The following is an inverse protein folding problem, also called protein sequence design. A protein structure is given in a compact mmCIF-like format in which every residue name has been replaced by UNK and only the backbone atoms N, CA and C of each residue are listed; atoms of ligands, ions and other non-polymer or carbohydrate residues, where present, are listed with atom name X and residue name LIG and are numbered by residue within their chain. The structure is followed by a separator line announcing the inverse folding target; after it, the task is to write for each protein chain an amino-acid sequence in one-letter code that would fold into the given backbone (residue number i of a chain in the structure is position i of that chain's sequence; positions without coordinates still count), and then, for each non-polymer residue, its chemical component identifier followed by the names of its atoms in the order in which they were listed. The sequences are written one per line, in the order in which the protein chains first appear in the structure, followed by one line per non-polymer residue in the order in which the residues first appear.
data_IF_830638404331
#
_entry.id   IF_830638404331
#
_cell.length_a   1.000
_cell.length_b   1.000
_cell.length_c   1.000
_cell.angle_alpha   90.00
_cell.angle_beta   90.00
_cell.angle_gamma   90.00
#
_symmetry.space_group_name_H-M   'P 1'
#
loop_
_entity.id
_entity.type
_entity.pdbx_description
1 polymer ?
#
# COMPACT_ATOMS: atom_id res chain seq x y z
N UNK A 1 -20.33 10.34 5.30
CA UNK A 1 -19.60 8.81 6.16
C UNK A 1 -18.68 8.24 5.00
N UNK A 2 -18.95 7.48 3.78
CA UNK A 2 -18.23 7.32 2.55
C UNK A 2 -17.04 7.49 2.54
N UNK A 3 -16.98 8.95 2.21
CA UNK A 3 -15.86 9.53 2.14
C UNK A 3 -14.45 9.82 3.28
N UNK A 4 -15.00 9.77 4.29
CA UNK A 4 -14.45 9.57 5.20
C UNK A 4 -13.68 8.27 6.00
N UNK A 5 -14.51 7.06 5.12
CA UNK A 5 -13.61 5.73 5.20
C UNK A 5 -12.65 5.75 3.84
N UNK A 6 -13.03 6.64 2.65
CA UNK A 6 -12.30 6.51 1.64
C UNK A 6 -11.15 7.34 1.88
N UNK A 7 -11.20 8.38 2.54
CA UNK A 7 -9.64 9.01 3.10
C UNK A 7 -9.07 8.43 4.32
N UNK A 8 -9.66 7.97 4.66
CA UNK A 8 -8.86 6.62 6.10
C UNK A 8 -8.16 5.63 5.29
N UNK A 9 -8.58 4.97 4.68
CA UNK A 9 -7.48 3.95 3.61
C UNK A 9 -6.67 4.66 2.69
N UNK A 10 -6.73 5.66 2.13
CA UNK A 10 -5.95 6.87 1.46
C UNK A 10 -4.70 7.22 2.39
N UNK A 11 -5.09 7.71 3.42
CA UNK A 11 -4.54 8.59 4.69
C UNK A 11 -3.52 6.70 5.04
N UNK A 12 -4.10 5.54 5.74
CA UNK A 12 -3.42 4.50 6.23
C UNK A 12 -2.15 4.15 4.93
N UNK A 13 -2.64 4.55 3.72
CA UNK A 13 -1.57 3.76 2.96
C UNK A 13 -0.92 4.55 2.72
N UNK A 14 -0.77 5.69 2.55
CA UNK A 14 0.56 7.11 2.48
C UNK A 14 1.29 7.21 3.28
N UNK A 15 0.90 6.50 4.85
CA UNK A 15 1.80 6.63 5.94
C UNK A 15 2.46 5.52 5.97
N UNK A 16 1.65 4.18 5.10
CA UNK A 16 2.67 3.08 4.90
C UNK A 16 3.99 3.09 3.94
N UNK A 17 3.49 3.61 2.85
CA UNK A 17 4.47 4.28 1.61
C UNK A 17 5.61 4.81 2.82
N UNK A 18 5.31 6.45 3.41
CA UNK A 18 6.56 7.06 3.64
C UNK A 18 7.13 6.51 4.72
N UNK A 19 6.40 5.22 5.57
CA UNK A 19 7.40 4.82 6.84
C UNK A 19 7.75 3.88 5.64
N UNK A 20 7.50 2.97 4.85
CA UNK A 20 8.26 2.12 4.00
C UNK A 20 9.80 2.78 3.34
N UNK A 21 9.79 4.27 2.94
CA UNK A 21 10.44 4.76 2.52
C UNK A 21 11.66 4.90 3.69
N UNK A 22 11.50 5.38 4.66
CA UNK A 22 12.20 5.87 6.33
C UNK A 22 12.78 4.69 6.32
N UNK A 23 12.13 3.14 6.56
CA UNK A 23 12.36 1.89 6.81
C UNK A 23 13.97 1.86 5.62
N UNK A 24 13.44 2.06 4.78
CA UNK A 24 14.61 1.92 3.33
C UNK A 24 16.34 2.47 3.76
N UNK A 25 15.81 3.96 4.04
CA UNK A 25 16.82 4.76 3.88
C UNK A 25 17.85 4.43 5.50
N UNK A 26 16.82 3.79 6.68
CA UNK A 26 17.46 3.31 7.76
C UNK A 26 18.26 2.07 7.53
N UNK A 27 17.56 0.98 7.07
CA UNK A 27 18.47 -0.36 6.62
C UNK A 27 19.81 0.25 5.67
N UNK A 28 19.36 1.20 4.83
CA UNK A 28 20.70 1.56 3.91
C UNK A 28 21.62 1.86 4.54
N UNK A 29 21.91 2.32 5.99
CA UNK A 29 22.61 2.99 6.85
C UNK A 29 22.63 2.53 7.88
N UNK A 30 22.45 1.04 8.14
CA UNK A 30 22.08 0.19 10.20
C UNK A 30 23.03 0.23 10.55
N UNK A 31 22.94 0.42 11.74
CA UNK A 31 23.85 0.73 12.67
C UNK A 31 23.16 0.34 13.80
N UNK A 32 23.83 0.58 15.30
CA UNK A 32 23.64 0.27 16.52
C UNK A 32 22.29 1.16 16.78
N UNK A 33 23.31 2.61 16.40
CA UNK A 33 22.05 3.81 16.35
C UNK A 33 20.59 3.76 16.30
N UNK A 34 19.91 2.78 15.46
CA UNK A 34 18.72 2.95 14.44
C UNK A 34 17.89 1.75 14.38
N UNK A 35 18.63 0.42 14.87
CA UNK A 35 18.28 -0.78 14.55
C UNK A 35 16.98 -0.71 15.40
N UNK A 36 16.58 -0.56 16.52
CA UNK A 36 15.52 -0.71 17.23
C UNK A 36 14.72 0.56 16.59
N UNK A 37 15.02 1.51 16.19
CA UNK A 37 13.96 2.10 14.96
C UNK A 37 13.52 1.76 14.13
N UNK A 38 14.51 1.27 13.44
CA UNK A 38 14.35 -0.20 12.27
C UNK A 38 12.99 -1.24 12.39
N UNK A 39 13.16 -1.57 13.10
CA UNK A 39 12.48 -2.64 14.20
C UNK A 39 10.75 -2.21 14.23
N UNK A 40 10.99 -0.89 14.99
CA UNK A 40 9.53 -0.24 15.12
C UNK A 40 8.87 0.02 14.10
N UNK A 41 9.30 0.84 13.01
CA UNK A 41 8.74 1.91 11.89
C UNK A 41 8.83 0.45 10.79
N UNK A 42 9.18 -1.07 11.09
CA UNK A 42 8.49 -1.99 10.25
C UNK A 42 7.42 -2.64 10.46
N UNK A 43 7.39 -2.66 11.89
CA UNK A 43 5.80 -3.14 12.39
C UNK A 43 4.88 -1.89 12.05
N UNK A 44 5.53 -0.75 11.89
CA UNK A 44 4.90 0.45 12.10
C UNK A 44 4.30 0.28 10.47
N UNK A 45 4.99 0.17 9.07
CA UNK A 45 4.77 -0.08 7.90
C UNK A 45 3.51 -1.56 7.73
N UNK A 46 3.34 -2.18 8.56
CA UNK A 46 2.73 -4.04 8.66
C UNK A 46 1.20 -3.15 9.13
N UNK A 47 1.20 -2.62 10.06
CA UNK A 47 0.29 -1.82 10.99
C UNK A 47 -1.01 -0.70 10.38
N UNK A 48 0.21 -0.18 9.30
CA UNK A 48 -0.72 0.86 8.82
C UNK A 48 -1.28 0.27 7.25
N UNK A 49 -0.84 -0.71 6.47
CA UNK A 49 -1.16 -1.45 5.75
C UNK A 49 -2.34 -2.25 5.84
N UNK A 50 -2.05 -2.91 6.64
CA UNK A 50 -3.42 -3.51 7.67
C UNK A 50 -4.53 -2.79 7.61
N UNK A 51 -4.66 -1.67 8.39
CA UNK A 51 -5.74 -1.10 8.51
C UNK A 51 -5.76 -0.29 7.17
N UNK A 52 -5.13 -0.13 6.03
CA UNK A 52 -5.31 0.69 4.87
C UNK A 52 -6.67 -0.80 4.36
N UNK A 53 -5.89 -1.69 4.26
CA UNK A 53 -6.23 -2.84 3.64
C UNK A 53 -7.69 -2.97 4.30
N UNK A 54 -8.13 -3.15 5.63
CA UNK A 54 -9.40 -3.68 6.19
C UNK A 54 -10.28 -2.73 6.02
N UNK A 55 -10.02 -1.06 6.02
CA UNK A 55 -10.58 -0.01 5.96
C UNK A 55 -10.92 0.21 4.26
N UNK A 56 -10.50 -0.36 3.17
CA UNK A 56 -10.49 -0.14 1.61
C UNK A 56 -11.49 -1.29 1.41
N UNK A 57 -10.98 -2.61 2.14
CA UNK A 57 -11.85 -3.52 1.54
C UNK A 57 -13.11 -3.91 2.19
N UNK A 58 -13.26 -3.13 3.33
CA UNK A 58 -14.93 -3.09 3.71
C UNK A 58 -15.89 -1.31 2.50
N UNK A 59 -15.31 -1.01 1.76
CA UNK A 59 -15.66 0.26 0.95
C UNK A 59 -15.70 -0.52 -0.09
N UNK A 60 -14.48 -1.03 -0.73
CA UNK A 60 -14.88 -1.78 -1.55
C UNK A 60 -15.97 -2.81 -1.83
N UNK A 61 -16.37 -3.69 -0.61
CA UNK A 61 -17.65 -4.48 -0.88
C UNK A 61 -19.11 -4.38 -0.72
N UNK A 62 -19.01 -2.89 -0.03
CA UNK A 62 -20.19 -2.52 0.41
C UNK A 62 -20.80 -1.34 -0.32
N UNK A 63 -19.23 -0.29 -1.22
CA UNK A 63 -19.79 0.63 -1.82
C UNK A 63 -19.38 0.34 -3.40
N UNK A 64 -17.93 -0.39 -3.74
CA UNK A 64 -17.82 -0.13 -4.99
C UNK A 64 -18.07 -0.20 -5.98
N UNK A 65 -19.36 -1.34 -6.13
CA UNK A 65 -20.43 -1.65 -6.85
C UNK A 65 -21.17 -0.55 -7.20
N UNK A 66 -21.51 0.71 -7.17
CA UNK A 66 -21.79 1.92 -7.39
C UNK A 66 -20.79 2.28 -8.62
N UNK A 67 -19.43 2.47 -8.42
CA UNK A 67 -18.79 3.41 -9.05
C UNK A 67 -18.61 2.57 -10.10
N UNK A 68 -18.11 1.38 -9.66
CA UNK A 68 -18.01 0.13 -10.70
C UNK A 68 -18.91 0.29 -12.18
N UNK A 69 -20.39 0.25 -11.67
CA UNK A 69 -20.91 0.51 -13.16
C UNK A 69 -21.32 1.65 -13.57
N UNK A 70 -20.79 3.06 -12.86
CA UNK A 70 -20.33 4.53 -13.44
C UNK A 70 -18.95 4.20 -14.95
N UNK A 71 -17.76 3.88 -13.70
CA UNK A 71 -16.86 3.66 -14.61
C UNK A 71 -17.16 2.77 -15.97
N UNK A 72 -18.04 1.58 -16.00
CA UNK A 72 -18.12 0.59 -17.28
C UNK A 72 -18.52 0.91 -18.10
N UNK A 73 -20.08 2.09 -17.33
CA UNK A 73 -20.97 2.67 -18.82
C UNK A 73 -19.95 4.24 -19.15
N UNK A 74 -18.98 4.75 -18.37
CA UNK A 74 -18.42 6.21 -18.32
C UNK A 74 -17.76 5.30 -19.87
N UNK A 75 -16.66 6.85 -20.25
CA UNK A 75 -15.71 7.12 -21.39
C UNK A 75 -14.52 5.86 -20.89
N UNK A 76 -14.38 5.92 -19.69
CA UNK A 76 -12.94 5.36 -19.17
C UNK A 76 -13.25 4.04 -18.32
N UNK A 77 -13.92 2.80 -19.27
CA UNK A 77 -13.67 1.23 -18.91
C UNK A 77 -12.57 0.71 -18.37
N UNK A 78 -11.19 0.95 -18.82
CA UNK A 78 -9.83 0.54 -18.47
C UNK A 78 -9.63 1.08 -16.95
N UNK A 79 -10.08 2.04 -16.81
CA UNK A 79 -10.05 2.35 -14.84
C UNK A 79 -10.40 1.37 -14.24
N UNK A 80 -11.74 0.47 -14.45
CA UNK A 80 -11.67 -0.95 -13.57
C UNK A 80 -11.25 -1.88 -14.55
N UNK A 81 -11.28 -2.39 -15.72
CA UNK A 81 -10.57 -3.43 -16.55
C UNK A 81 -8.89 -4.15 -15.78
N UNK A 82 -8.61 -2.82 -16.40
CA UNK A 82 -6.95 -3.11 -15.62
C UNK A 82 -6.48 -2.45 -13.97
N UNK A 83 -6.61 -1.48 -14.18
CA UNK A 83 -6.26 -0.56 -12.95
C UNK A 83 -6.90 -1.77 -11.62
N UNK A 84 -8.40 -1.18 -11.42
CA UNK A 84 -8.44 -2.20 -10.04
C UNK A 84 -8.37 -3.46 -10.02
N UNK A 85 -8.41 -4.18 -11.07
CA UNK A 85 -8.41 -5.82 -11.14
C UNK A 85 -6.66 -6.00 -11.31
N UNK A 86 -5.46 -5.24 -11.53
CA UNK A 86 -4.16 -5.19 -11.23
C UNK A 86 -4.23 -4.71 -9.69
N UNK A 87 -4.58 -3.89 -8.68
CA UNK A 87 -4.64 -3.53 -7.21
C UNK A 87 -4.86 -4.63 -6.81
N UNK A 88 -5.91 -5.51 -6.82
CA UNK A 88 -6.31 -6.35 -6.15
C UNK A 88 -5.07 -7.62 -5.70
N UNK A 89 -4.38 -7.63 -7.44
CA UNK A 89 -3.25 -8.57 -6.99
C UNK A 89 -2.35 -8.13 -6.33
N UNK A 90 -1.65 -6.88 -6.49
CA UNK A 90 -1.02 -6.12 -5.61
C UNK A 90 -0.87 -6.16 -4.26
N UNK A 91 -2.20 -5.99 -3.93
CA UNK A 91 -2.83 -5.65 -2.62
C UNK A 91 -2.53 -7.26 -2.03
N UNK A 92 -2.72 -8.28 -2.68
CA UNK A 92 -2.50 -9.52 -1.71
C UNK A 92 -0.73 -9.77 -1.64
N UNK A 93 -0.20 -9.24 -2.73
CA UNK A 93 1.10 -9.21 -2.33
C UNK A 93 1.76 -8.20 -1.49
N UNK A 94 1.10 -7.05 -1.55
CA UNK A 94 1.56 -6.14 -0.01
C UNK A 94 1.12 -6.88 0.97
N UNK A 95 0.40 -7.64 1.24
CA UNK A 95 -0.08 -8.06 2.66
C UNK A 95 0.90 -8.82 3.22
N UNK A 96 1.60 -9.83 2.00
CA UNK A 96 2.49 -10.83 2.67
C UNK A 96 4.04 -9.99 2.75
N UNK A 97 4.15 -9.41 2.02
CA UNK A 97 5.65 -8.42 2.23
C UNK A 97 5.18 -7.92 3.14
N UNK A 98 4.36 -6.85 3.80
CA UNK A 98 3.95 -5.89 4.97
C UNK A 98 4.16 -6.81 6.25
N UNK A 99 3.60 -8.13 6.06
CA UNK A 99 3.53 -9.22 7.74
C UNK A 99 5.12 -9.77 7.55
N UNK A 100 5.63 -9.93 6.68
CA UNK A 100 6.94 -10.53 6.35
C UNK A 100 8.38 -9.37 6.83
N UNK A 101 7.95 -8.35 6.39
CA UNK A 101 8.84 -7.09 7.05
C UNK A 101 9.23 -7.16 8.28
N UNK A 102 8.53 -6.87 9.69
CA UNK A 102 9.30 -6.98 10.43
C UNK A 102 10.15 -8.52 11.40
N UNK A 103 9.48 -9.31 10.79
CA UNK A 103 10.38 -10.40 10.95
C UNK A 103 11.48 -10.96 10.18
N UNK A 104 11.98 -9.95 9.13
CA UNK A 104 13.31 -9.46 8.51
C UNK A 104 13.92 -8.55 8.78
N UNK A 105 13.30 -7.86 9.82
CA UNK A 105 13.65 -6.96 10.58
C UNK A 105 14.71 -7.22 12.16
N UNK A 106 13.57 -8.56 12.18
CA UNK A 106 14.29 -8.77 13.70
C UNK A 106 15.27 -9.62 13.64
N UNK A 107 15.98 -9.83 12.55
CA UNK A 107 17.14 -10.39 12.67
C UNK A 107 17.98 -9.32 12.62
N UNK A 108 19.44 -9.87 12.62
CA UNK A 108 21.13 -9.20 13.44
C UNK A 108 21.45 -8.43 11.50
N UNK A 109 20.81 -6.97 11.67
CA UNK A 109 20.85 -6.56 10.23
C UNK A 109 22.38 -5.81 10.04
N UNK A 110 22.74 -5.61 11.85
CA UNK A 110 24.38 -4.89 11.88
C UNK A 110 25.63 -6.03 11.38
N UNK A 111 25.11 -7.30 11.97
CA UNK A 111 26.07 -8.29 11.34
C UNK A 111 26.26 -9.21 10.35
N UNK A 112 24.96 -9.25 9.72
CA UNK A 112 24.69 -9.82 8.33
C UNK A 112 23.89 -9.26 7.33
N UNK A 113 24.90 -9.09 6.04
CA UNK A 113 24.82 -8.39 4.79
C UNK A 113 23.46 -8.79 4.44
N UNK A 114 23.69 -10.54 4.45
CA UNK A 114 22.27 -10.98 4.06
C UNK A 114 20.83 -10.57 4.41
N UNK A 115 21.37 -10.54 5.57
CA UNK A 115 19.70 -10.09 6.59
C UNK A 115 19.25 -8.58 5.78
N UNK A 116 20.31 -7.81 5.46
CA UNK A 116 20.22 -5.92 5.43
C UNK A 116 19.82 -6.28 4.14
N UNK A 117 20.40 -7.32 3.39
CA UNK A 117 19.98 -7.08 1.52
C UNK A 117 18.76 -7.44 1.37
N UNK A 118 17.79 -8.64 2.60
CA UNK A 118 16.71 -9.00 2.68
C UNK A 118 16.25 -8.39 2.45
N UNK A 119 16.14 -7.45 3.61
CA UNK A 119 15.30 -6.26 4.29
C UNK A 119 15.10 -4.77 3.58
N UNK A 120 16.38 -4.80 2.50
CA UNK A 120 16.14 -3.82 1.73
C UNK A 120 15.17 -4.27 0.56
N UNK A 121 15.12 -5.01 -0.19
CA UNK A 121 14.71 -5.88 -1.25
C UNK A 121 12.84 -5.64 -0.64
N UNK A 122 13.09 -6.20 0.70
CA UNK A 122 11.40 -6.41 0.87
C UNK A 122 10.84 -5.12 1.10
N UNK A 123 11.44 -4.02 1.39
CA UNK A 123 10.83 -2.64 2.06
C UNK A 123 11.07 -2.03 1.05
N UNK A 124 11.58 -2.15 -0.13
CA UNK A 124 11.89 -1.39 -1.07
C UNK A 124 10.80 -1.85 -2.02
N UNK A 125 10.10 -2.89 -2.09
CA UNK A 125 9.39 -3.68 -3.06
C UNK A 125 8.00 -3.25 -2.63
N UNK A 126 7.67 -3.25 -1.05
CA UNK A 126 6.15 -3.30 -0.37
C UNK A 126 6.55 -1.17 -0.89
N UNK A 127 7.38 -0.29 -0.81
CA UNK A 127 7.71 0.93 -1.25
C UNK A 127 7.02 1.38 -2.50
N UNK A 128 7.34 0.67 -3.14
CA UNK A 128 7.28 0.39 -5.09
C UNK A 128 6.06 0.18 -5.24
N UNK A 129 5.60 -1.38 -4.87
CA UNK A 129 4.31 -1.66 -5.15
C UNK A 129 2.90 -1.17 -4.27
N UNK A 130 3.01 -0.59 -3.26
CA UNK A 130 2.27 0.59 -2.37
C UNK A 130 2.16 1.79 -2.95
N UNK A 131 3.25 2.42 -3.61
CA UNK A 131 3.06 3.66 -4.40
C UNK A 131 2.21 3.48 -5.32
N UNK A 132 2.46 2.41 -6.37
CA UNK A 132 2.02 2.00 -8.07
C UNK A 132 0.31 1.01 -7.16
N UNK A 133 0.12 0.72 -6.67
CA UNK A 133 -1.22 0.49 -5.84
C UNK A 133 -2.51 1.30 -5.46
N UNK A 134 -1.10 2.92 -4.95
CA UNK A 134 -2.23 3.95 -4.66
C UNK A 134 -2.16 5.11 -5.55
N UNK A 135 -1.34 4.95 -6.63
CA UNK A 135 -1.70 5.43 -7.75
C UNK A 135 -2.89 4.95 -8.44
N UNK A 136 -3.02 3.78 -8.54
CA UNK A 136 -4.12 2.92 -9.41
C UNK A 136 -5.41 3.16 -8.86
N UNK A 137 -5.36 3.53 -7.31
CA UNK A 137 -6.53 4.02 -6.65
C UNK A 137 -7.13 5.46 -7.21
N UNK A 138 -6.24 6.44 -7.28
CA UNK A 138 -6.31 8.02 -8.26
C UNK A 138 -7.00 7.45 -9.26
N UNK A 139 -6.50 6.85 -10.22
CA UNK A 139 -6.47 6.47 -11.46
C UNK A 139 -8.53 6.08 -11.66
N UNK A 140 -8.58 5.04 -10.64
CA UNK A 140 -9.60 4.36 -10.41
C UNK A 140 -11.18 5.79 -10.15
N UNK A 141 -10.62 6.33 -9.14
CA UNK A 141 -11.20 7.79 -8.51
C UNK A 141 -11.59 8.85 -9.42
N UNK A 142 -11.16 9.14 -10.58
CA UNK A 142 -10.99 9.95 -11.55
C UNK A 142 -12.11 8.85 -12.79
N UNK A 143 -11.72 7.79 -13.12
CA UNK A 143 -12.70 6.96 -13.78
C UNK A 143 -14.31 7.10 -13.57
N UNK A 144 -14.25 6.96 -12.02
CA UNK A 144 -15.77 7.03 -11.52
C UNK A 144 -16.23 7.92 -11.77
N UNK A 145 -15.34 9.45 -11.58
CA UNK A 145 -15.81 10.96 -11.53
C UNK A 145 -16.57 11.26 -12.97
N UNK A 146 -15.70 10.85 -13.94
CA UNK A 146 -15.81 10.86 -15.61
C UNK A 146 -17.10 9.71 -15.79
N UNK A 147 -17.44 9.05 -15.30
CA UNK A 147 -19.13 7.79 -15.30
C UNK A 147 -19.64 8.63 -15.28
N UNK A 148 -20.10 9.76 -14.44
CA UNK A 148 -20.48 10.34 -13.97
C UNK A 148 -21.24 11.70 -14.24
N UNK A 149 -20.40 12.30 -15.59
CA UNK A 149 -20.23 13.59 -16.50
C UNK A 149 -21.72 12.89 -17.52
N UNK A 150 -22.28 14.13 -17.84
CA UNK A 150 -23.51 13.61 -19.02
C UNK A 150 -22.48 13.53 -20.11
N UNK A 151 -23.38 12.75 -21.06
CA UNK A 151 -22.46 11.99 -22.66
C UNK A 151 -23.07 13.15 -23.45
#
# INVERSE_FOLDING_TARGET
MVEVILMAHVMFGMLCIVTSVWVFVDVLNVGDANIARIRLMSLGVAIFFWLSFLIGGYWYVVHYGADKAFILKGSWPFAHKFFMETKEHLVIMLLLLVTYLPIVASNNLTASKEARTLALWVVGLIALIAFVADGSGAIIAIGAKLGLLPK
#
